data_IF_965781035356
#
_entry.id   IF_965781035356
#
_cell.length_a   1.000
_cell.length_b   1.000
_cell.length_c   1.000
_cell.angle_alpha   90.00
_cell.angle_beta   90.00
_cell.angle_gamma   90.00
#
_symmetry.space_group_name_H-M   'P 1'
#
loop_
_entity.id
_entity.type
_entity.pdbx_description
1 polymer ?
#
# COMPACT_ATOMS: atom_id res chain seq x y z
N UNK A 1 -11.24 4.14 -14.12
CA UNK A 1 -12.01 5.39 -13.44
C UNK A 1 -13.22 5.23 -13.51
N UNK A 2 -13.78 3.79 -14.50
CA UNK A 2 -15.16 3.41 -13.80
C UNK A 2 -15.28 3.17 -12.58
N UNK A 3 -14.16 2.70 -11.66
CA UNK A 3 -14.74 2.01 -10.52
C UNK A 3 -15.04 3.43 -9.56
N UNK A 4 -14.33 4.45 -9.51
CA UNK A 4 -14.82 5.62 -8.63
C UNK A 4 -15.85 6.39 -8.76
N UNK A 5 -16.06 6.43 -10.11
CA UNK A 5 -17.01 7.63 -10.55
C UNK A 5 -18.50 6.71 -10.40
N UNK A 6 -18.49 5.19 -10.32
CA UNK A 6 -20.06 4.65 -10.06
C UNK A 6 -20.29 4.39 -9.03
N UNK A 7 -19.56 4.26 -7.91
CA UNK A 7 -20.01 3.97 -6.76
C UNK A 7 -19.67 5.42 -5.38
N UNK A 8 -20.17 6.37 -5.44
CA UNK A 8 -19.87 7.39 -4.55
C UNK A 8 -20.51 7.44 -2.62
N UNK A 9 -20.92 6.13 -2.72
CA UNK A 9 -21.16 5.34 -1.46
C UNK A 9 -19.89 4.83 -0.83
N UNK A 10 -18.81 4.20 -1.28
CA UNK A 10 -17.78 3.51 -1.21
C UNK A 10 -16.73 4.83 -1.37
N UNK A 11 -16.64 5.68 -2.70
CA UNK A 11 -16.17 6.86 -3.22
C UNK A 11 -16.47 7.91 -3.08
N UNK A 12 -16.73 8.74 -1.56
CA UNK A 12 -17.47 9.74 -1.51
C UNK A 12 -16.47 11.41 -2.82
N UNK A 13 -17.10 11.90 -2.89
CA UNK A 13 -17.11 13.16 -3.94
C UNK A 13 -16.01 14.38 -2.86
N UNK A 14 -15.17 14.10 -2.82
CA UNK A 14 -14.25 15.48 -2.16
C UNK A 14 -13.06 16.10 -2.94
N UNK A 15 -13.32 17.64 -2.83
CA UNK A 15 -12.44 18.17 -3.64
C UNK A 15 -10.87 17.84 -4.27
N UNK A 16 -10.38 17.58 -2.67
CA UNK A 16 -9.03 17.52 -2.78
C UNK A 16 -8.17 16.12 -2.27
N UNK A 17 -9.37 14.98 -1.90
CA UNK A 17 -8.88 13.86 -1.65
C UNK A 17 -9.67 12.80 -2.35
N UNK A 18 -8.98 12.10 -2.99
CA UNK A 18 -9.03 10.22 -3.05
C UNK A 18 -9.37 9.67 -1.89
N UNK A 19 -11.20 9.30 -1.50
CA UNK A 19 -11.59 8.32 -0.54
C UNK A 19 -11.59 7.27 -1.25
N UNK A 20 -11.65 6.20 -0.23
CA UNK A 20 -12.21 4.81 0.02
C UNK A 20 -12.73 4.53 1.47
N UNK A 21 -14.68 4.29 1.34
CA UNK A 21 -14.49 4.35 2.78
C UNK A 21 -15.25 3.03 3.43
N UNK A 22 -15.67 1.84 2.37
CA UNK A 22 -15.82 0.65 2.49
C UNK A 22 -14.70 0.25 1.68
N UNK A 23 -14.12 -1.15 2.44
CA UNK A 23 -13.23 -2.11 2.07
C UNK A 23 -14.06 -3.19 1.32
N UNK A 24 -13.92 -2.98 -0.18
CA UNK A 24 -14.17 -4.55 -1.09
C UNK A 24 -13.08 -5.21 -1.33
N UNK A 25 -13.18 -6.50 -1.23
CA UNK A 25 -11.88 -7.17 -1.99
C UNK A 25 -12.21 -7.39 -3.77
N UNK A 26 -10.75 -7.93 -3.91
CA UNK A 26 -10.75 -8.17 -5.31
C UNK A 26 -10.50 -6.81 -6.14
N UNK A 27 -10.04 -5.59 -5.96
CA UNK A 27 -9.70 -4.60 -6.65
C UNK A 27 -7.99 -4.24 -5.82
N UNK A 28 -7.34 -4.41 -5.27
CA UNK A 28 -6.06 -4.42 -4.36
C UNK A 28 -5.67 -3.45 -5.13
N UNK A 29 -4.96 -4.14 -7.05
CA UNK A 29 -3.94 -3.91 -7.77
C UNK A 29 -3.89 -2.46 -8.46
N UNK A 30 -5.65 -2.51 -8.73
CA UNK A 30 -6.13 -1.28 -9.22
C UNK A 30 -6.28 0.22 -8.10
N UNK A 31 -6.55 -0.24 -6.72
CA UNK A 31 -6.23 0.62 -5.85
C UNK A 31 -4.99 1.33 -4.93
N UNK A 32 -4.50 -0.08 -5.40
CA UNK A 32 -2.58 0.41 -5.26
C UNK A 32 -2.30 1.94 -5.95
N UNK A 33 -2.65 1.19 -7.28
CA UNK A 33 -2.52 2.25 -8.36
C UNK A 33 -3.11 3.82 -7.70
N UNK A 34 -4.04 3.79 -7.57
CA UNK A 34 -5.33 5.23 -7.34
C UNK A 34 -4.49 5.69 -6.00
N UNK A 35 -4.64 5.02 -5.01
CA UNK A 35 -3.84 5.41 -3.77
C UNK A 35 -1.83 5.29 -3.76
N UNK A 36 -1.49 5.40 -4.83
CA UNK A 36 0.19 5.85 -4.85
C UNK A 36 0.50 7.12 -4.68
N UNK A 37 1.98 6.94 -3.50
CA UNK A 37 2.31 8.18 -3.54
C UNK A 37 4.06 8.57 -4.32
N UNK A 38 4.46 9.66 -4.38
CA UNK A 38 5.56 9.67 -5.00
C UNK A 38 5.66 11.29 -4.91
N UNK A 39 7.31 11.52 -5.16
CA UNK A 39 7.78 12.62 -5.47
C UNK A 39 8.59 12.76 -6.69
N UNK A 40 8.79 11.90 -7.74
CA UNK A 40 9.40 11.71 -9.15
C UNK A 40 10.68 11.80 -8.43
N UNK A 41 11.04 11.00 -7.62
CA UNK A 41 12.73 10.62 -7.45
C UNK A 41 12.30 9.46 -6.43
N UNK A 42 11.08 8.98 -5.47
CA UNK A 42 10.63 7.78 -4.53
C UNK A 42 9.14 7.28 -4.68
N UNK A 43 9.06 6.55 -4.93
CA UNK A 43 7.10 5.88 -5.42
C UNK A 43 7.24 4.33 -4.57
N UNK A 44 5.88 4.73 -4.06
CA UNK A 44 4.88 3.79 -3.25
C UNK A 44 3.63 3.49 -3.67
N UNK A 45 3.19 2.22 -3.81
CA UNK A 45 2.15 1.78 -4.38
C UNK A 45 1.32 1.68 -2.77
N UNK A 46 -0.29 2.26 -3.14
CA UNK A 46 -1.09 2.66 -2.00
C UNK A 46 -1.69 1.45 -1.54
N UNK A 47 -0.73 0.76 -1.65
CA UNK A 47 -1.13 -1.23 -0.93
C UNK A 47 -1.62 -0.91 0.57
N UNK A 48 -2.46 -1.93 0.98
CA UNK A 48 -2.89 -1.46 1.86
C UNK A 48 -1.66 -2.53 2.67
N UNK A 49 -1.93 -2.14 4.37
CA UNK A 49 -0.65 -2.48 5.06
C UNK A 49 -0.84 -3.92 5.36
N UNK A 50 -1.83 -4.59 5.94
CA UNK A 50 -2.31 -5.92 6.08
C UNK A 50 -2.48 -6.85 4.63
N UNK A 51 -1.10 -6.93 4.61
CA UNK A 51 -0.68 -8.26 3.63
C UNK A 51 -1.85 -8.94 2.87
N UNK A 52 -2.75 -9.57 3.33
CA UNK A 52 -4.31 -10.09 2.72
C UNK A 52 -4.56 -9.67 1.64
N UNK A 53 -4.56 -8.48 1.83
CA UNK A 53 -5.68 -7.14 1.20
C UNK A 53 -4.66 -6.01 0.26
N UNK A 54 -3.22 -6.73 -0.06
CA UNK A 54 -2.10 -6.30 -0.91
C UNK A 54 -2.18 -7.42 -1.98
N UNK A 55 -1.83 -6.58 -3.37
CA UNK A 55 -2.04 -7.86 -5.24
C UNK A 55 -0.35 -7.66 -5.30
N UNK A 56 -0.07 -6.04 -5.54
CA UNK A 56 1.39 -5.52 -5.81
C UNK A 56 1.87 -4.70 -5.03
N UNK A 57 1.82 -5.37 -3.73
CA UNK A 57 2.69 -3.86 -3.07
C UNK A 57 4.24 -3.79 -3.69
N UNK A 58 4.68 -2.61 -3.64
CA UNK A 58 5.88 -2.14 -4.10
C UNK A 58 6.51 -0.53 -4.25
N UNK A 59 7.74 -0.67 -4.20
CA UNK A 59 8.64 0.75 -3.96
C UNK A 59 9.59 0.74 -5.15
N UNK A 60 9.77 1.83 -5.64
CA UNK A 60 10.50 2.60 -6.74
C UNK A 60 11.48 3.75 -6.54
N UNK A 61 12.54 3.54 -6.62
CA UNK A 61 13.98 4.59 -6.77
C UNK A 61 13.54 4.85 -8.40
N UNK A 62 13.48 6.19 -8.66
CA UNK A 62 13.92 6.42 -10.06
C UNK A 62 15.11 6.89 -10.28
N UNK A 63 15.21 5.90 -11.60
CA UNK A 63 16.53 5.53 -12.22
C UNK A 63 17.29 3.82 -11.67
N UNK A 64 17.01 3.52 -10.39
CA UNK A 64 17.10 2.20 -10.26
C UNK A 64 16.48 1.38 -11.04
N UNK A 65 17.00 0.55 -12.03
CA UNK A 65 17.12 -0.41 -12.80
C UNK A 65 17.80 -1.12 -13.01
N UNK A 66 17.75 -2.41 -13.60
CA UNK A 66 18.40 -3.60 -13.86
C UNK A 66 18.12 -3.30 -16.17
N UNK A 67 19.50 -3.59 -16.23
CA UNK A 67 19.93 -3.67 -17.77
C UNK A 67 20.49 -5.45 -18.17
N UNK A 68 20.16 -6.04 -19.04
CA UNK A 68 20.11 -6.93 -20.07
C UNK A 68 20.69 -6.93 -21.45
N UNK A 69 21.20 -7.93 -21.97
CA UNK A 69 21.33 -8.09 -22.94
C UNK A 69 19.61 -8.49 -24.12
N UNK A 70 19.11 -8.30 -24.94
CA UNK A 70 17.83 -8.01 -25.99
C UNK A 70 18.29 -9.34 -26.80
N UNK A 71 17.67 -10.62 -26.41
CA UNK A 71 17.53 -11.66 -26.80
C UNK A 71 16.57 -11.18 -28.14
N UNK A 72 16.82 -10.81 -29.40
CA UNK A 72 15.94 -10.70 -30.57
C UNK A 72 16.11 -12.33 -31.45
N UNK A 73 15.14 -12.71 -32.00
CA UNK A 73 15.22 -14.04 -33.09
C UNK A 73 15.97 -13.70 -34.21
N UNK A 74 15.92 -12.54 -34.63
CA UNK A 74 16.69 -12.07 -35.45
C UNK A 74 17.28 -10.55 -35.72
N UNK A 75 18.38 -10.22 -35.85
CA UNK A 75 19.52 -8.98 -36.35
C UNK A 75 19.10 -8.25 -37.06
N UNK A 76 18.92 -7.16 -36.76
CA UNK A 76 18.24 -5.96 -37.51
C UNK A 76 19.14 -4.96 -37.30
N UNK A 77 19.04 -3.81 -38.19
CA UNK A 77 19.97 -2.48 -37.77
C UNK A 77 19.12 -1.81 -37.30
N UNK A 78 19.48 -1.05 -36.18
CA UNK A 78 18.60 -0.40 -35.53
C UNK A 78 17.55 -0.95 -34.33
N UNK A 79 17.86 -2.42 -33.90
CA UNK A 79 16.93 -2.79 -32.81
C UNK A 79 17.96 -2.56 -31.69
N UNK A 80 17.10 -2.21 -30.78
CA UNK A 80 17.47 -2.46 -29.46
C UNK A 80 17.98 -3.46 -28.42
N UNK A 81 19.39 -3.17 -28.12
CA UNK A 81 20.44 -3.98 -27.38
C UNK A 81 20.35 -4.04 -26.37
N UNK A 82 20.11 -3.19 -25.45
CA UNK A 82 20.10 -3.24 -23.92
C UNK A 82 18.57 -2.92 -23.31
N UNK A 83 17.83 -3.83 -22.94
CA UNK A 83 16.93 -4.06 -22.19
C UNK A 83 17.09 -3.12 -20.55
N UNK A 84 15.74 -2.40 -20.13
CA UNK A 84 15.79 -1.68 -19.49
C UNK A 84 14.70 -2.07 -18.32
N UNK A 85 14.99 -2.45 -17.03
CA UNK A 85 13.39 -2.44 -15.89
C UNK A 85 13.36 -2.07 -14.73
N UNK A 86 12.65 -0.89 -14.46
CA UNK A 86 12.62 -0.56 -13.33
C UNK A 86 12.48 -1.65 -11.96
N UNK A 87 13.08 -1.85 -10.91
CA UNK A 87 13.63 -2.92 -10.00
C UNK A 87 12.42 -2.28 -8.41
N UNK A 88 11.61 -3.23 -8.06
CA UNK A 88 11.09 -3.26 -6.77
C UNK A 88 12.60 -2.91 -5.93
N UNK A 89 12.60 -1.76 -4.81
CA UNK A 89 13.31 -2.10 -3.85
C UNK A 89 12.52 -2.17 -2.41
N UNK A 90 13.23 -2.57 -1.57
CA UNK A 90 13.00 -3.81 -0.04
C UNK A 90 11.84 -2.89 0.21
N UNK A 91 10.54 -3.51 0.20
CA UNK A 91 9.15 -2.54 0.90
C UNK A 91 9.09 -2.73 2.68
N UNK A 92 8.46 -1.69 2.64
CA UNK A 92 8.63 -1.13 4.34
C UNK A 92 7.43 -0.91 4.56
N UNK A 93 6.33 -1.08 4.16
CA UNK A 93 5.19 -0.81 4.36
C UNK A 93 4.17 -2.52 4.97
N UNK A 94 4.92 -2.71 5.50
CA UNK A 94 4.19 -4.39 6.26
C UNK A 94 4.23 -4.27 7.86
N UNK A 95 3.12 -4.30 8.07
CA UNK A 95 2.64 -4.06 9.71
C UNK A 95 2.24 -5.45 10.05
N UNK A 96 1.96 -6.06 11.23
CA UNK A 96 1.40 -7.41 11.64
C UNK A 96 0.78 -6.59 13.24
N UNK A 97 -0.42 -6.33 13.38
CA UNK A 97 -1.13 -5.87 15.07
C UNK A 97 -2.06 -6.86 14.94
N UNK A 98 -1.75 -7.55 16.21
CA UNK A 98 -2.25 -8.79 16.79
C UNK A 98 -2.36 -7.71 18.56
N UNK A 99 -3.78 -7.92 18.57
CA UNK A 99 -4.76 -7.35 20.20
C UNK A 99 -4.92 -8.86 20.35
N UNK A 100 -4.59 -8.76 21.93
CA UNK A 100 -5.41 -10.03 22.74
C UNK A 100 -5.14 -11.38 22.13
N UNK A 101 -4.01 -11.67 21.22
CA UNK A 101 -3.15 -12.89 20.40
C UNK A 101 -4.81 -12.80 18.84
N UNK A 102 -5.41 -11.94 18.55
CA UNK A 102 -6.51 -11.79 17.22
C UNK A 102 -5.69 -10.62 16.56
N UNK A 103 -5.54 -11.09 14.96
CA UNK A 103 -5.05 -9.99 14.04
C UNK A 103 -5.87 -9.74 13.82
N UNK A 104 -5.59 -7.88 13.17
CA UNK A 104 -7.26 -7.75 12.12
C UNK A 104 -7.21 -8.57 10.67
N UNK A 105 -8.37 -8.75 10.54
CA UNK A 105 -8.30 -9.24 9.12
C UNK A 105 -9.73 -8.51 8.46
N UNK A 106 -9.24 -7.82 7.35
CA UNK A 106 -10.46 -7.08 6.69
C UNK A 106 -11.51 -7.96 6.66
N UNK A 107 -11.15 -9.26 6.32
CA UNK A 107 -12.10 -10.32 5.71
C UNK A 107 -13.41 -10.68 6.75
N UNK A 108 -12.53 -11.72 7.93
CA UNK A 108 -12.58 -11.94 9.23
C UNK A 108 -13.08 -11.17 10.41
N UNK A 109 -12.17 -10.05 10.53
CA UNK A 109 -12.52 -9.34 11.82
C UNK A 109 -13.82 -8.35 11.65
N UNK A 110 -14.36 -8.01 12.83
CA UNK A 110 -15.53 -7.08 12.54
C UNK A 110 -15.11 -6.07 12.56
N UNK A 111 -15.03 -5.23 11.29
CA UNK A 111 -14.86 -3.97 11.26
C UNK A 111 -16.34 -3.03 11.35
N UNK A 112 -15.83 -1.98 12.10
CA UNK A 112 -16.83 -0.86 12.16
C UNK A 112 -16.94 0.66 11.56
N UNK A 113 -15.76 0.44 11.07
CA UNK A 113 -15.80 2.21 10.62
C UNK A 113 -14.07 1.55 10.21
N UNK A 114 -13.87 2.38 8.53
CA UNK A 114 -13.21 1.33 7.62
C UNK A 114 -12.87 3.12 6.57
N UNK A 115 -12.03 3.60 6.65
CA UNK A 115 -11.56 4.88 5.81
C UNK A 115 -10.22 4.95 5.39
N UNK A 116 -10.05 4.91 4.45
CA UNK A 116 -8.53 5.16 3.37
C UNK A 116 -8.69 6.44 2.25
N UNK A 117 -7.50 7.23 2.59
CA UNK A 117 -7.59 8.41 1.86
C UNK A 117 -5.73 8.81 1.36
N UNK A 118 -6.11 9.59 0.33
CA UNK A 118 -4.65 10.37 -0.21
C UNK A 118 -5.59 11.88 -0.20
N UNK A 119 -4.67 12.54 0.19
CA UNK A 119 -5.02 14.27 0.44
C UNK A 119 -4.11 14.66 -0.51
N UNK A 120 -4.21 15.43 -2.00
CA UNK A 120 -3.63 15.85 -2.89
C UNK A 120 -3.03 17.26 -2.38
N UNK A 121 -3.24 18.02 -1.23
CA UNK A 121 -2.90 19.12 -0.63
C UNK A 121 -1.75 19.06 0.14
N UNK A 122 -1.91 17.73 0.89
CA UNK A 122 -0.44 17.37 1.47
C UNK A 122 0.45 15.88 1.18
N UNK A 123 0.01 15.34 -0.01
CA UNK A 123 0.37 14.27 -0.57
C UNK A 123 0.34 13.12 0.78
N UNK A 124 -0.32 13.93 1.96
CA UNK A 124 -0.54 12.55 2.89
C UNK A 124 -1.50 11.25 2.20
N UNK A 125 -1.25 9.91 2.58
CA UNK A 125 -2.08 8.93 2.79
C UNK A 125 -2.58 8.68 3.95
N UNK A 126 -3.36 7.81 4.32
CA UNK A 126 -3.98 8.11 5.78
C UNK A 126 -5.24 6.53 5.41
N UNK A 127 -4.89 5.37 6.44
CA UNK A 127 -5.57 4.65 6.64
C UNK A 127 -6.13 4.00 7.73
N UNK A 128 -7.45 4.48 7.69
CA UNK A 128 -7.90 4.24 9.14
C UNK A 128 -8.94 3.17 9.56
N UNK A 129 -9.01 2.03 10.21
CA UNK A 129 -9.57 1.33 10.41
C UNK A 129 -10.46 0.66 12.32
N UNK A 130 -11.17 1.35 12.25
CA UNK A 130 -12.12 0.71 13.98
C UNK A 130 -12.81 -0.91 13.82
N UNK A 131 -12.11 -1.91 14.28
CA UNK A 131 -12.31 -2.66 14.49
C UNK A 131 -12.80 -4.03 15.98
N UNK A 132 -13.68 -4.03 15.83
CA UNK A 132 -13.79 -5.29 17.81
C UNK A 132 -13.01 -6.50 17.69
N UNK A 133 -12.29 -6.67 18.36
CA UNK A 133 -11.88 -7.84 18.63
C UNK A 133 -12.88 -8.91 19.54
N UNK A 134 -12.18 -10.35 19.34
CA UNK A 134 -13.54 -11.51 19.86
C UNK A 134 -13.00 -11.19 21.73
N UNK A 135 -12.30 -10.38 21.79
CA UNK A 135 -11.86 -10.39 23.28
C UNK A 135 -13.22 -9.01 23.95
N UNK A 136 -13.77 -8.31 23.26
CA UNK A 136 -14.98 -7.62 22.77
C UNK A 136 -13.95 -6.06 22.88
N UNK A 137 -12.83 -5.90 23.02
CA UNK A 137 -11.90 -4.51 22.95
C UNK A 137 -12.87 -3.77 21.47
N UNK A 138 -12.74 -2.94 21.50
CA UNK A 138 -12.58 -2.06 20.18
C UNK A 138 -10.92 -1.35 19.89
N UNK A 139 -10.91 -1.89 18.96
CA UNK A 139 -9.32 -0.40 18.49
C UNK A 139 -9.46 -0.20 17.21
N UNK A 140 -9.02 1.02 17.47
CA UNK A 140 -8.83 1.87 15.60
C UNK A 140 -7.10 2.14 15.70
N UNK A 141 -6.77 1.96 14.37
CA UNK A 141 -5.32 1.63 13.68
C UNK A 141 -5.72 2.88 12.96
N UNK A 142 -4.49 3.68 12.77
CA UNK A 142 -4.27 4.38 12.24
C UNK A 142 -2.81 4.48 11.53
N UNK A 143 -3.35 4.40 10.18
CA UNK A 143 -1.64 4.18 9.29
C UNK A 143 -1.27 5.39 8.46
N UNK A 144 -0.10 6.11 8.64
CA UNK A 144 -0.16 7.23 7.72
C UNK A 144 1.13 6.79 6.82
N UNK A 145 1.43 7.66 5.36
CA UNK A 145 2.22 7.41 4.84
C UNK A 145 2.48 9.04 4.07
N UNK A 146 3.71 9.60 3.74
CA UNK A 146 4.26 10.33 2.88
C UNK A 146 5.96 10.51 2.83
N UNK A 147 5.58 10.40 1.43
CA UNK A 147 7.12 10.85 0.82
C UNK A 147 7.43 11.85 0.52
N UNK A 148 8.85 12.30 1.21
CA UNK A 148 9.74 13.79 1.30
C UNK A 148 9.59 14.44 0.51
N UNK A 149 8.36 15.73 -0.08
CA UNK A 149 9.32 16.37 -1.06
C UNK A 149 10.46 17.22 -0.88
N UNK A 150 10.97 17.81 0.15
CA UNK A 150 12.25 18.59 0.31
C UNK A 150 13.71 17.71 0.57
N UNK A 151 12.85 16.35 1.13
CA UNK A 151 13.90 15.00 1.21
C UNK A 151 13.68 14.15 0.25
N UNK A 152 13.86 14.52 -0.74
CA UNK A 152 13.65 13.36 -1.81
C UNK A 152 14.11 11.78 -1.97
N UNK A 153 14.56 11.07 -1.05
CA UNK A 153 14.98 9.90 -0.88
C UNK A 153 14.00 9.69 0.85
N UNK A 154 13.77 10.42 1.30
CA UNK A 154 12.95 9.83 2.62
C UNK A 154 11.39 9.86 2.45
N UNK A 155 10.75 8.52 3.23
CA UNK A 155 9.55 8.29 3.23
C UNK A 155 9.06 8.41 5.00
N UNK A 156 8.34 8.97 5.66
CA UNK A 156 7.69 8.73 6.85
C UNK A 156 6.31 7.61 6.68
N UNK A 157 6.35 6.56 7.70
CA UNK A 157 5.01 5.88 8.13
C UNK A 157 4.85 5.87 9.83
N UNK A 158 3.92 5.72 9.98
CA UNK A 158 3.65 6.04 11.57
C UNK A 158 2.00 5.15 11.57
N UNK A 159 2.70 4.36 12.37
CA UNK A 159 1.50 3.27 13.00
C UNK A 159 0.91 3.66 14.28
N UNK A 160 -0.44 4.14 14.44
CA UNK A 160 -0.60 4.57 15.75
C UNK A 160 -2.33 3.53 15.88
N UNK A 161 -2.30 2.82 17.73
CA UNK A 161 -3.42 2.44 18.00
C UNK A 161 -3.73 2.80 18.90
N UNK A 162 -5.02 2.93 19.16
CA UNK A 162 -6.14 3.75 20.10
C UNK A 162 -7.01 2.60 20.63
N UNK A 163 -7.16 2.14 22.04
CA UNK A 163 -8.10 1.02 22.46
C UNK A 163 -9.09 1.51 23.25
N UNK A 164 -10.38 0.96 23.32
CA UNK A 164 -11.18 1.62 24.13
C UNK A 164 -11.22 0.96 26.06
N UNK A 165 -10.12 0.04 25.84
CA UNK A 165 -9.99 -0.60 27.15
C UNK A 165 -8.57 -0.97 27.28
N UNK A 166 -7.95 -1.38 28.58
CA UNK A 166 -6.66 -2.16 28.44
C UNK A 166 -6.75 -3.12 28.00
N UNK A 167 -5.43 -3.59 26.63
CA UNK A 167 -5.47 -4.91 25.93
C UNK A 167 -3.64 -5.21 25.60
N UNK A 168 -3.28 -6.37 25.60
CA UNK A 168 -1.62 -6.77 25.14
C UNK A 168 -2.27 -6.51 23.14
N UNK A 169 -0.94 -5.89 23.19
CA UNK A 169 -0.86 -5.04 21.99
C UNK A 169 0.66 -5.71 21.07
N UNK A 170 0.51 -6.76 20.53
CA UNK A 170 1.74 -6.98 19.68
C UNK A 170 2.08 -6.65 18.16
N UNK A 171 2.87 -5.42 18.57
CA UNK A 171 3.16 -4.86 16.86
C UNK A 171 4.35 -5.53 16.22
N UNK A 172 4.50 -5.97 14.97
CA UNK A 172 5.90 -6.13 14.35
C UNK A 172 5.49 -5.23 13.33
N UNK A 173 6.85 -4.35 12.80
CA UNK A 173 7.17 -3.93 11.32
C UNK A 173 8.25 -4.97 10.86
N UNK A 174 7.93 -4.75 9.15
CA UNK A 174 8.95 -6.20 8.49
C UNK A 174 9.41 -4.89 7.70
N UNK A 175 10.44 -5.48 6.50
CA UNK A 175 10.63 -4.68 5.54
C UNK A 175 10.90 -5.93 5.00
N UNK A 176 10.72 -6.17 3.73
CA UNK A 176 10.40 -7.30 2.66
C UNK A 176 11.21 -7.07 1.64
N UNK A 177 12.19 -8.05 1.06
CA UNK A 177 12.29 -8.02 -0.29
C UNK A 177 11.88 -8.55 -1.31
N UNK A 178 10.70 -8.02 -1.90
CA UNK A 178 9.80 -8.27 -2.56
C UNK A 178 10.18 -8.82 -4.16
N UNK A 179 11.21 -8.21 -4.55
CA UNK A 179 12.12 -8.29 -5.43
C UNK A 179 12.26 -10.37 -5.79
N UNK A 180 12.97 -11.00 -5.00
CA UNK A 180 13.36 -12.26 -5.21
C UNK A 180 12.33 -13.31 -4.51
N UNK A 181 11.05 -12.68 -4.67
CA UNK A 181 9.74 -13.34 -4.65
C UNK A 181 9.48 -14.62 -5.57
N UNK A 182 9.31 -15.46 -5.55
CA UNK A 182 9.03 -16.50 -6.91
C UNK A 182 8.00 -16.11 -7.52
N UNK A 183 7.61 -15.53 -8.52
CA UNK A 183 7.17 -15.25 -9.74
C UNK A 183 5.95 -16.55 -9.62
N UNK A 184 4.68 -16.68 -8.91
CA UNK A 184 3.73 -17.99 -9.53
C UNK A 184 3.77 -17.90 -10.69
N UNK A 185 4.06 -19.21 -10.95
CA UNK A 185 4.00 -19.26 -12.74
C UNK A 185 3.12 -18.70 -13.61
N UNK A 186 3.84 -18.17 -14.83
CA UNK A 186 3.21 -17.76 -16.04
C UNK A 186 4.14 -18.50 -17.37
#
# INVERSE_FOLDING_TARGET
>A
MALITSDRARFPNDPWKLVETVHVAGDAGTLETLFALGNGHLGIRGAHWAAADSDLPGSFINGFHEIWDIKHAENAFGFARTGQRILYIPDVNNFTVIIDGETLSLSESTVLDYRRSVDFATGIYECRITWQCRSGATVTTTERRAVGFQTRGSMGISLELAADRDVSADVTSSVINRQDQAVGGH
#
